data_IF_698443712788
#
_entry.id   IF_698443712788
#
_cell.length_a   1.000
_cell.length_b   1.000
_cell.length_c   1.000
_cell.angle_alpha   90.00
_cell.angle_beta   90.00
_cell.angle_gamma   90.00
#
_symmetry.space_group_name_H-M   'P 1'
#
loop_
_entity.id
_entity.type
_entity.pdbx_description
1 polymer ?
#
# COMPACT_ATOMS: atom_id res chain seq x y z
N UNK A 1 21.57 1.55 6.05
CA UNK A 1 21.41 0.49 5.98
C UNK A 1 21.11 -0.04 7.49
N UNK A 2 19.96 -0.25 7.59
CA UNK A 2 19.23 -0.35 9.59
C UNK A 2 18.95 -1.54 9.86
N UNK A 3 19.42 -2.71 8.83
CA UNK A 3 19.16 -4.22 9.19
C UNK A 3 20.69 -5.04 9.12
N UNK A 4 21.73 -4.36 8.71
CA UNK A 4 23.39 -5.32 8.29
C UNK A 4 23.76 -5.87 9.35
N UNK A 5 23.37 -5.21 10.60
CA UNK A 5 24.35 -6.34 11.69
C UNK A 5 23.02 -6.97 12.73
N UNK A 6 21.99 -7.44 12.40
CA UNK A 6 20.89 -7.91 13.31
C UNK A 6 20.25 -7.26 14.10
N UNK A 7 20.50 -5.90 14.36
CA UNK A 7 20.27 -5.62 15.64
C UNK A 7 18.62 -4.67 14.88
N UNK A 8 17.59 -4.20 16.00
CA UNK A 8 16.31 -4.33 16.07
C UNK A 8 15.70 -2.93 15.58
N UNK A 9 16.43 -2.32 14.72
CA UNK A 9 16.08 -0.98 13.79
C UNK A 9 15.90 0.28 14.53
N UNK A 10 16.16 0.01 16.00
CA UNK A 10 15.71 1.28 16.47
C UNK A 10 14.61 1.76 17.23
N UNK A 11 14.72 3.13 17.94
CA UNK A 11 13.39 3.84 17.80
C UNK A 11 12.84 4.12 16.79
N UNK A 12 13.79 4.63 15.31
CA UNK A 12 13.22 4.83 13.96
C UNK A 12 12.67 3.93 13.35
N UNK A 13 12.58 2.67 13.64
CA UNK A 13 11.40 1.22 13.67
C UNK A 13 10.18 2.05 13.92
N UNK A 14 10.20 2.26 15.40
CA UNK A 14 8.89 2.32 16.05
C UNK A 14 8.21 3.33 15.57
N UNK A 15 9.05 4.67 14.99
CA UNK A 15 8.43 5.90 14.12
C UNK A 15 8.01 5.43 12.85
N UNK A 16 8.45 4.64 11.84
CA UNK A 16 7.94 4.23 10.99
C UNK A 16 7.10 3.43 11.02
N UNK A 17 7.07 2.46 11.61
CA UNK A 17 5.54 1.94 11.92
C UNK A 17 4.34 2.64 12.44
N UNK A 18 4.24 4.10 13.31
CA UNK A 18 3.50 4.35 13.30
C UNK A 18 2.92 5.71 12.42
N UNK A 19 4.03 6.02 11.26
CA UNK A 19 3.97 7.12 10.21
C UNK A 19 2.45 6.16 9.29
N UNK A 20 3.44 4.67 8.94
CA UNK A 20 2.63 3.63 8.03
C UNK A 20 1.12 3.60 8.61
N UNK A 21 0.84 3.04 9.83
CA UNK A 21 -0.03 2.96 10.78
C UNK A 21 -0.98 4.17 10.48
N UNK A 22 -0.69 5.40 10.55
CA UNK A 22 -1.14 6.28 10.27
C UNK A 22 -1.77 6.72 8.73
N UNK A 23 -0.69 6.57 7.82
CA UNK A 23 -0.93 6.43 6.35
C UNK A 23 -2.72 5.64 6.12
N UNK A 24 -2.03 4.41 6.41
CA UNK A 24 -3.19 3.26 6.16
C UNK A 24 -4.37 3.54 6.97
N UNK A 25 -4.47 4.31 7.88
CA UNK A 25 -5.64 4.77 8.43
C UNK A 25 -6.71 5.35 7.82
N UNK A 26 -5.82 6.79 7.74
CA UNK A 26 -6.30 7.63 6.84
C UNK A 26 -6.69 7.74 5.28
N UNK A 27 -5.82 6.91 4.89
CA UNK A 27 -6.06 6.45 3.65
C UNK A 27 -7.71 5.33 3.33
N UNK A 28 -7.57 4.41 4.15
CA UNK A 28 -8.66 3.28 3.97
C UNK A 28 -10.02 3.43 4.45
N UNK A 29 -9.85 4.76 5.33
CA UNK A 29 -11.40 5.42 6.00
C UNK A 29 -12.07 6.06 5.30
N UNK A 30 -11.36 7.32 4.39
CA UNK A 30 -12.25 7.83 3.41
C UNK A 30 -12.80 6.87 2.28
N UNK A 31 -11.82 5.82 1.91
CA UNK A 31 -11.85 5.03 0.57
C UNK A 31 -13.07 4.11 0.88
N UNK A 32 -13.23 3.63 1.40
CA UNK A 32 -14.68 2.75 1.80
C UNK A 32 -15.86 3.57 1.97
N UNK A 33 -15.76 5.03 2.28
CA UNK A 33 -16.72 5.62 2.71
C UNK A 33 -17.31 6.39 1.27
N UNK A 34 -16.34 7.03 0.49
CA UNK A 34 -16.30 7.10 -1.00
C UNK A 34 -16.66 6.34 -1.82
N UNK A 35 -16.72 4.74 -1.58
CA UNK A 35 -16.79 3.89 -2.46
C UNK A 35 -17.96 3.13 -2.16
N UNK A 36 -19.14 3.60 -1.00
CA UNK A 36 -20.30 3.30 -0.59
C UNK A 36 -21.28 4.24 -0.92
N UNK A 37 -20.83 5.92 -0.85
CA UNK A 37 -21.41 7.24 -0.86
C UNK A 37 -22.71 6.73 -2.33
N UNK A 38 -22.45 6.24 -3.08
CA UNK A 38 -23.52 6.15 -4.70
C UNK A 38 -24.08 4.77 -4.22
N UNK A 39 -23.81 4.00 -3.63
CA UNK A 39 -24.28 2.90 -3.77
C UNK A 39 -25.43 2.93 -2.87
N UNK A 40 -27.09 2.28 -3.58
CA UNK A 40 -28.22 2.62 -2.57
C UNK A 40 -28.23 1.28 -1.31
N UNK A 41 -28.84 1.68 -0.26
CA UNK A 41 -28.48 0.94 0.90
C UNK A 41 -28.90 -0.53 0.82
N UNK A 42 -29.51 -0.89 -0.24
CA UNK A 42 -30.01 -2.36 -0.84
C UNK A 42 -28.88 -3.30 -0.74
N UNK A 43 -27.75 -2.15 -1.48
CA UNK A 43 -26.48 -3.20 -1.91
C UNK A 43 -25.55 -2.39 -1.55
N UNK A 44 -25.33 -2.00 -0.67
CA UNK A 44 -24.31 -1.54 0.32
C UNK A 44 -23.81 -2.72 1.26
N UNK A 45 -24.56 -3.75 1.42
CA UNK A 45 -23.63 -4.96 2.08
C UNK A 45 -22.90 -5.75 0.95
N UNK A 46 -23.40 -6.04 -0.03
CA UNK A 46 -22.83 -7.00 -1.25
C UNK A 46 -21.74 -6.07 -2.01
N UNK A 47 -21.73 -4.96 -2.18
CA UNK A 47 -20.60 -3.89 -2.49
C UNK A 47 -19.80 -3.47 -1.20
N UNK A 48 -19.65 -3.44 -0.14
CA UNK A 48 -18.66 -3.48 1.09
C UNK A 48 -18.32 -5.31 0.98
N UNK A 49 -18.84 -5.85 0.92
CA UNK A 49 -18.81 -7.33 1.02
C UNK A 49 -17.28 -7.75 -0.80
N UNK A 50 -17.77 -7.30 -1.74
CA UNK A 50 -16.84 -7.18 -3.13
C UNK A 50 -15.54 -6.17 -2.58
N UNK A 51 -16.15 -5.38 -1.62
CA UNK A 51 -14.38 -4.31 -1.58
C UNK A 51 -13.77 -5.38 -0.79
N UNK A 52 -14.36 -5.82 0.29
CA UNK A 52 -13.61 -6.48 1.41
C UNK A 52 -12.96 -7.75 0.78
N UNK A 53 -13.58 -8.31 -0.03
CA UNK A 53 -12.67 -9.81 -0.88
C UNK A 53 -11.91 -8.95 -1.95
N UNK A 54 -11.55 -8.07 -2.54
CA UNK A 54 -10.97 -7.24 -3.12
C UNK A 54 -9.78 -7.21 -2.76
N UNK A 55 -9.84 -6.24 -1.22
CA UNK A 55 -8.46 -6.00 -0.43
C UNK A 55 -7.71 -7.23 0.01
N UNK A 56 -8.78 -8.25 0.35
CA UNK A 56 -8.01 -9.41 0.81
C UNK A 56 -7.00 -10.24 -0.27
N UNK A 57 -7.42 -10.15 -1.49
CA UNK A 57 -6.90 -10.80 -2.31
C UNK A 57 -5.38 -9.68 -2.74
N UNK A 58 -5.61 -8.41 -2.65
CA UNK A 58 -4.77 -8.26 -2.84
C UNK A 58 -3.61 -8.17 -1.81
N UNK A 59 -4.24 -8.10 -0.59
CA UNK A 59 -2.80 -8.82 0.57
C UNK A 59 -2.40 -10.11 0.09
N UNK A 60 -3.05 -11.00 -0.30
CA UNK A 60 -2.27 -12.11 -0.62
C UNK A 60 -1.55 -11.93 -1.61
N UNK A 61 -1.61 -11.98 -2.80
CA UNK A 61 -0.92 -10.78 -3.58
C UNK A 61 0.37 -10.67 -2.87
N UNK A 62 0.48 -9.39 -2.81
CA UNK A 62 1.28 -8.74 -1.65
C UNK A 62 2.08 -9.33 -1.11
N UNK A 63 1.73 -10.47 -0.05
CA UNK A 63 2.31 -11.79 0.85
C UNK A 63 3.53 -12.42 0.01
N UNK A 64 2.68 -13.01 -1.35
CA UNK A 64 3.33 -13.67 -1.67
C UNK A 64 4.11 -13.32 -2.73
N UNK A 65 4.10 -12.45 -3.48
CA UNK A 65 4.78 -11.65 -4.08
C UNK A 65 6.47 -11.45 -3.15
N UNK A 66 6.58 -10.22 -2.11
CA UNK A 66 7.28 -10.03 -0.87
C UNK A 66 8.02 -11.18 -0.67
N UNK A 67 7.34 -12.53 -0.33
CA UNK A 67 7.47 -13.64 0.22
C UNK A 67 8.43 -14.73 -0.47
N UNK A 68 8.35 -14.76 -2.03
CA UNK A 68 8.61 -15.35 -2.97
C UNK A 68 9.84 -14.62 -3.73
N UNK A 69 9.91 -12.98 -3.26
CA UNK A 69 10.92 -12.26 -3.36
C UNK A 69 12.24 -12.16 -2.43
N UNK A 70 11.60 -12.60 -1.27
CA UNK A 70 12.76 -12.94 -0.11
C UNK A 70 13.21 -13.94 -0.14
N UNK A 71 12.55 -15.31 -0.53
CA UNK A 71 12.95 -16.60 -0.32
C UNK A 71 13.81 -17.03 -2.06
N UNK A 72 13.59 -16.44 -2.89
CA UNK A 72 14.17 -15.85 -3.72
C UNK A 72 15.91 -15.58 -3.53
N UNK A 73 15.97 -14.22 -3.02
CA UNK A 73 17.56 -13.73 -2.41
C UNK A 73 18.08 -14.28 -1.63
N UNK A 74 17.20 -14.87 -0.75
CA UNK A 74 17.48 -15.89 0.59
C UNK A 74 18.39 -16.99 0.45
N UNK A 75 18.06 -17.70 -1.10
CA UNK A 75 18.15 -19.19 -1.47
C UNK A 75 19.79 -18.81 -2.39
N UNK A 76 20.08 -17.59 -2.73
CA UNK A 76 21.48 -17.53 -3.47
C UNK A 76 22.60 -17.06 -2.48
N UNK A 77 22.48 -16.38 -1.06
CA UNK A 77 23.57 -16.35 -0.68
C UNK A 77 24.33 -16.95 0.87
N UNK A 78 25.32 -16.79 1.19
CA UNK A 78 25.92 -17.74 2.31
C UNK A 78 25.90 -17.08 3.68
N UNK A 79 26.57 -17.21 4.87
CA UNK A 79 26.61 -17.10 5.87
C UNK A 79 25.58 -15.62 6.26
N UNK A 80 25.95 -14.72 5.16
CA UNK A 80 24.51 -13.54 5.92
C UNK A 80 23.16 -13.23 4.94
N UNK A 81 22.68 -14.53 4.16
CA UNK A 81 21.48 -14.45 3.87
C UNK A 81 20.49 -13.37 3.81
N UNK A 82 19.80 -14.14 5.31
CA UNK A 82 18.78 -13.29 5.41
C UNK A 82 18.85 -11.68 5.49
N UNK A 83 20.17 -11.14 5.80
CA UNK A 83 20.46 -9.70 5.61
C UNK A 83 20.44 -9.42 4.59
N UNK A 84 20.74 -9.91 3.70
CA UNK A 84 20.82 -9.16 2.14
C UNK A 84 18.86 -9.67 1.58
N UNK A 85 18.31 -10.46 2.02
CA UNK A 85 16.88 -10.37 1.94
C UNK A 85 16.25 -9.82 2.46
N UNK A 86 16.31 -9.02 3.27
CA UNK A 86 16.29 -8.38 4.40
C UNK A 86 16.00 -6.57 3.38
N UNK A 87 17.96 -6.36 2.98
CA UNK A 87 17.89 -5.25 2.70
C UNK A 87 16.90 -5.35 1.13
N UNK A 88 16.90 -6.43 0.18
CA UNK A 88 16.22 -6.02 -0.55
C UNK A 88 14.38 -6.17 -0.57
N UNK A 89 14.25 -6.62 0.42
CA UNK A 89 12.73 -6.04 0.65
C UNK A 89 12.44 -4.88 1.35
N UNK A 90 13.26 -4.48 2.20
CA UNK A 90 13.35 -3.10 2.46
C UNK A 90 13.68 -2.07 1.44
N UNK A 91 14.18 -2.23 0.46
CA UNK A 91 14.38 -1.51 -1.04
C UNK A 91 12.48 -1.99 -1.93
N UNK A 92 12.62 -3.02 -1.64
CA UNK A 92 11.28 -3.18 -2.78
C UNK A 92 9.60 -2.71 -1.85
N UNK A 93 10.04 -2.83 -0.81
CA UNK A 93 8.86 -1.57 -0.44
C UNK A 93 8.85 -0.50 -0.38
N UNK A 94 9.75 0.46 -0.41
CA UNK A 94 10.12 1.76 -0.82
C UNK A 94 9.87 1.90 -2.36
N UNK A 95 10.20 1.00 -3.30
CA UNK A 95 10.11 0.95 -4.61
C UNK A 95 8.24 0.49 -4.82
N UNK A 96 7.54 0.00 -4.19
CA UNK A 96 6.17 -0.42 -3.67
C UNK A 96 5.71 1.15 -2.86
N UNK A 97 6.00 1.57 -1.94
CA UNK A 97 5.64 2.72 -1.46
C UNK A 97 5.64 4.30 -2.58
N UNK A 98 6.87 4.24 -3.44
CA UNK A 98 6.83 4.92 -4.41
C UNK A 98 5.35 4.98 -5.73
N UNK A 99 5.51 3.88 -5.92
CA UNK A 99 4.66 3.49 -6.95
C UNK A 99 2.87 3.75 -6.41
N UNK A 100 2.30 3.29 -5.26
CA UNK A 100 1.47 4.16 -4.32
C UNK A 100 1.36 5.13 -4.66
N UNK A 101 2.53 6.16 -4.14
CA UNK A 101 2.01 7.49 -4.01
C UNK A 101 1.63 8.13 -5.29
N UNK A 102 2.88 7.81 -6.41
CA UNK A 102 2.71 7.86 -7.62
C UNK A 102 1.17 7.87 -8.17
N UNK A 103 0.64 6.31 -8.45
CA UNK A 103 -0.81 6.06 -8.33
C UNK A 103 -1.55 7.32 -7.89
N UNK A 104 -2.00 7.53 -6.62
CA UNK A 104 -2.68 8.20 -5.79
C UNK A 104 -2.94 9.53 -6.22
N UNK A 105 -1.83 9.94 -6.88
CA UNK A 105 -1.43 11.26 -7.55
C UNK A 105 -1.95 11.25 -8.63
N UNK A 106 -1.70 10.70 -9.69
CA UNK A 106 -1.90 10.23 -10.63
C UNK A 106 -3.77 10.43 -10.72
N UNK A 107 -4.62 9.29 -9.92
CA UNK A 107 -5.96 9.31 -9.73
C UNK A 107 -6.46 10.66 -8.49
N UNK A 108 -5.72 11.90 -8.18
CA UNK A 108 -6.25 12.92 -7.59
C UNK A 108 -6.34 14.21 -9.06
N UNK A 109 -4.92 13.88 -9.93
CA UNK A 109 -5.05 14.48 -11.12
C UNK A 109 -6.00 14.70 -12.30
N UNK A 110 -6.44 12.80 -12.18
CA UNK A 110 -7.70 12.65 -12.85
C UNK A 110 -9.06 13.56 -12.13
N UNK A 111 -9.40 13.45 -11.22
CA UNK A 111 -10.61 13.73 -10.46
C UNK A 111 -10.42 15.54 -10.74
N UNK A 112 -9.26 15.97 -10.38
CA UNK A 112 -9.05 17.73 -10.16
C UNK A 112 -9.33 18.11 -11.91
N UNK A 113 -8.92 17.48 -12.51
CA UNK A 113 -9.40 17.54 -13.70
C UNK A 113 -10.96 17.44 -14.42
N UNK A 114 -11.73 16.64 -13.56
CA UNK A 114 -13.28 16.17 -14.29
C UNK A 114 -13.91 17.44 -13.25
N UNK A 115 -13.53 17.67 -11.82
CA UNK A 115 -14.17 19.02 -11.64
C UNK A 115 -14.01 20.21 -12.53
N UNK A 116 -12.69 20.92 -12.73
CA UNK A 116 -12.35 22.13 -13.59
C UNK A 116 -13.24 21.95 -14.71
N UNK A 117 -13.36 20.31 -15.78
CA UNK A 117 -13.94 20.07 -16.83
C UNK A 117 -15.29 20.60 -16.46
N UNK A 118 -16.11 19.96 -15.39
CA UNK A 118 -17.91 20.30 -15.06
C UNK A 118 -18.39 21.65 -14.75
N UNK A 119 -16.70 22.59 -14.00
CA UNK A 119 -16.98 23.72 -13.73
C UNK A 119 -17.20 24.49 -14.67
N UNK A 120 -16.36 24.61 -15.76
CA UNK A 120 -16.19 24.75 -17.07
C UNK A 120 -17.51 24.99 -17.69
N UNK A 121 -17.90 23.53 -17.91
CA UNK A 121 -19.50 23.43 -18.60
C UNK A 121 -20.71 24.10 -17.93
N UNK A 122 -20.30 24.57 -16.50
CA UNK A 122 -21.22 25.88 -15.94
C UNK A 122 -21.49 27.08 -16.17
N UNK A 123 -20.13 27.23 -16.27
CA UNK A 123 -19.84 29.24 -16.68
C UNK A 123 -19.97 29.03 -17.90
#
# INVERSE_FOLDING_TARGET
PMFKDGGYGGVWFYVDQLVFGLGVGLGNAPTMTLALLNVPVTDAADASGTLATNAQLAQVVGIATLGTLYLSVAAGSGIHAAGHAMAALSVAAVAVTLVAVGFAWHLQRLDQRQRLAAAAAKA
#
